data_IF_586403836156
#
_entry.id   IF_586403836156
#
_cell.length_a   1.000
_cell.length_b   1.000
_cell.length_c   1.000
_cell.angle_alpha   90.00
_cell.angle_beta   90.00
_cell.angle_gamma   90.00
#
_symmetry.space_group_name_H-M   'P 1'
#
loop_
_entity.id
_entity.type
_entity.pdbx_description
1 polymer ?
#
# COMPACT_ATOMS: atom_id res chain seq x y z
N UNK A 1 -4.58 17.59 1.87
CA UNK A 1 -5.85 16.42 1.91
C UNK A 1 -7.31 16.37 1.25
N UNK A 2 -7.57 17.95 1.62
CA UNK A 2 -8.82 19.19 0.99
C UNK A 2 -8.54 19.88 -0.08
N UNK A 3 -7.38 19.87 -0.33
CA UNK A 3 -6.90 20.59 -1.73
C UNK A 3 -6.85 19.42 -2.85
N UNK A 4 -6.34 18.41 -2.14
CA UNK A 4 -6.79 17.05 -3.49
C UNK A 4 -7.90 16.70 -3.91
N UNK A 5 -8.63 16.74 -2.43
CA UNK A 5 -10.33 16.82 -2.57
C UNK A 5 -10.98 17.54 -3.84
N UNK A 6 -10.42 18.91 -3.94
CA UNK A 6 -11.47 19.70 -4.72
C UNK A 6 -10.38 20.10 -5.91
N UNK A 7 -9.33 19.32 -6.53
CA UNK A 7 -8.66 19.47 -7.58
C UNK A 7 -9.41 18.81 -8.51
N UNK A 8 -9.44 19.10 -9.59
CA UNK A 8 -9.90 18.62 -11.06
C UNK A 8 -8.59 18.13 -11.75
N UNK A 9 -7.10 18.01 -11.35
CA UNK A 9 -6.01 17.75 -11.77
C UNK A 9 -5.35 16.18 -11.06
N UNK A 10 -5.45 16.21 -9.75
CA UNK A 10 -5.28 15.42 -8.79
C UNK A 10 -6.60 14.13 -8.85
N UNK A 11 -5.72 12.94 -9.21
CA UNK A 11 -6.96 12.18 -9.13
C UNK A 11 -6.48 11.24 -7.07
N UNK A 12 -7.95 10.80 -6.92
CA UNK A 12 -8.15 10.02 -5.87
C UNK A 12 -7.07 8.82 -5.38
N UNK A 13 -6.17 8.95 -5.47
CA UNK A 13 -5.15 8.27 -4.81
C UNK A 13 -4.14 8.48 -4.37
N UNK A 14 -3.66 8.35 -3.13
CA UNK A 14 -2.53 8.38 -2.46
C UNK A 14 -1.45 7.13 -2.15
N UNK A 15 -0.21 7.66 -1.65
CA UNK A 15 0.59 6.58 -1.77
C UNK A 15 1.24 6.79 -0.16
N UNK A 16 1.19 6.54 0.52
CA UNK A 16 1.36 7.01 1.79
C UNK A 16 2.50 5.79 2.72
N UNK A 17 3.59 5.40 2.84
CA UNK A 17 4.51 4.99 3.67
C UNK A 17 3.95 4.54 4.87
N UNK A 18 3.83 3.70 5.28
CA UNK A 18 3.80 2.96 6.84
C UNK A 18 4.80 2.76 7.55
N UNK A 19 5.36 1.99 6.77
CA UNK A 19 6.51 0.96 6.96
C UNK A 19 6.51 0.07 8.18
N UNK A 20 5.52 0.57 9.18
CA UNK A 20 5.22 -0.69 9.85
C UNK A 20 4.22 -0.28 10.92
N UNK A 21 3.72 -1.26 11.31
CA UNK A 21 2.48 -0.93 12.25
C UNK A 21 2.93 -0.96 13.42
N UNK A 22 4.25 -1.10 13.99
CA UNK A 22 4.41 -1.54 15.49
C UNK A 22 5.15 0.05 15.97
N UNK A 23 4.78 0.62 16.78
CA UNK A 23 5.68 2.11 17.46
C UNK A 23 6.84 1.79 17.57
N UNK A 24 7.31 0.95 18.53
CA UNK A 24 8.63 0.46 18.96
C UNK A 24 9.22 0.03 17.39
N UNK A 25 9.18 -0.61 16.61
CA UNK A 25 9.74 -0.30 15.05
C UNK A 25 9.88 0.74 14.61
N UNK A 26 8.70 1.53 14.70
CA UNK A 26 8.85 3.16 13.67
C UNK A 26 10.03 4.02 14.44
N UNK A 27 10.13 3.63 15.97
CA UNK A 27 11.30 4.55 16.35
C UNK A 27 12.13 3.83 16.13
N UNK A 28 12.48 2.64 16.00
CA UNK A 28 13.81 1.70 15.64
C UNK A 28 14.25 2.48 14.04
N UNK A 29 13.49 2.79 13.07
CA UNK A 29 13.30 3.16 11.91
C UNK A 29 13.58 4.45 11.90
N UNK A 30 13.86 5.26 13.38
CA UNK A 30 14.04 6.92 13.59
C UNK A 30 12.22 7.46 12.96
N UNK A 31 11.07 6.83 12.30
CA UNK A 31 10.71 7.29 11.98
C UNK A 31 9.80 8.43 12.99
N UNK A 32 9.44 9.73 12.49
CA UNK A 32 8.61 10.84 13.19
C UNK A 32 7.51 10.47 13.46
N UNK A 33 7.04 9.67 13.13
CA UNK A 33 5.21 10.22 13.32
C UNK A 33 5.05 8.36 13.82
N UNK A 34 3.64 8.28 14.79
CA UNK A 34 3.19 7.26 15.59
C UNK A 34 2.17 6.33 14.27
N UNK A 35 1.68 5.29 14.59
CA UNK A 35 0.64 4.62 14.35
C UNK A 35 -1.05 5.21 14.30
N UNK A 36 -0.61 5.86 15.17
CA UNK A 36 -2.33 6.50 16.01
C UNK A 36 -2.44 7.73 14.70
N UNK A 37 -1.35 8.64 14.39
CA UNK A 37 -0.92 9.81 13.88
C UNK A 37 -1.17 9.24 12.21
N UNK A 38 -1.14 8.57 11.57
CA UNK A 38 -0.77 7.80 10.57
C UNK A 38 -2.40 7.67 10.33
N UNK A 39 -2.92 6.33 10.73
CA UNK A 39 -4.73 5.97 10.96
C UNK A 39 -5.15 7.17 10.79
N UNK A 40 -5.35 8.16 12.03
CA UNK A 40 -5.93 9.27 11.95
C UNK A 40 -5.61 10.29 10.66
N UNK A 41 -4.49 10.09 9.56
CA UNK A 41 -4.77 10.87 8.64
C UNK A 41 -5.60 9.91 6.77
N UNK A 42 -5.24 8.25 7.54
CA UNK A 42 -6.28 7.58 6.51
C UNK A 42 -7.56 7.89 7.23
N UNK A 43 -8.15 7.57 8.20
CA UNK A 43 -9.58 8.44 8.34
C UNK A 43 -9.97 10.17 7.97
N UNK A 44 -9.05 10.70 7.74
CA UNK A 44 -9.41 11.83 7.66
C UNK A 44 -9.18 11.82 5.98
N UNK A 45 -8.65 11.31 5.21
CA UNK A 45 -8.72 11.03 3.63
C UNK A 45 -9.88 10.39 3.32
N UNK A 46 -10.41 9.23 3.99
CA UNK A 46 -11.67 8.74 3.96
C UNK A 46 -12.87 9.51 4.02
N UNK A 47 -12.62 9.91 4.49
CA UNK A 47 -13.97 10.66 5.79
C UNK A 47 -14.26 11.73 4.09
N UNK A 48 -13.08 12.95 3.64
CA UNK A 48 -12.87 13.61 2.33
C UNK A 48 -13.19 12.97 1.24
N UNK A 49 -12.68 11.90 0.96
CA UNK A 49 -12.84 11.03 0.00
C UNK A 49 -12.93 9.95 -0.12
N UNK A 50 -14.22 8.81 0.16
CA UNK A 50 -13.92 7.69 0.22
C UNK A 50 -14.09 6.55 -0.62
N UNK A 51 -13.67 7.24 -1.77
CA UNK A 51 -13.23 6.68 -2.88
C UNK A 51 -12.27 6.51 -2.94
N UNK A 52 -11.18 7.01 -2.73
CA UNK A 52 -9.89 7.26 -2.39
C UNK A 52 -9.05 5.90 -2.50
N UNK A 53 -8.06 5.32 -3.62
CA UNK A 53 -7.36 4.59 -3.09
C UNK A 53 -6.56 5.16 -2.48
N UNK A 54 -5.77 4.12 -1.78
CA UNK A 54 -4.36 4.59 -0.61
C UNK A 54 -3.42 2.92 -0.88
N UNK A 55 -2.54 3.48 -1.31
CA UNK A 55 -1.09 2.53 -1.26
C UNK A 55 -0.16 2.84 -0.29
N UNK A 56 0.22 1.42 0.49
CA UNK A 56 0.53 1.35 1.56
C UNK A 56 2.25 0.54 1.40
N UNK A 57 3.33 1.62 1.57
CA UNK A 57 4.70 0.24 1.59
C UNK A 57 4.93 -0.03 3.50
N UNK A 58 5.45 -1.06 3.23
CA UNK A 58 5.65 -2.09 4.87
C UNK A 58 6.94 -2.77 4.19
N UNK A 59 7.45 -2.66 5.47
CA UNK A 59 9.10 -2.92 5.69
C UNK A 59 8.86 -4.47 6.67
N UNK A 60 9.38 -5.43 6.48
CA UNK A 60 9.19 -6.65 7.18
C UNK A 60 10.74 -6.80 7.74
N UNK A 61 10.75 -7.78 8.47
CA UNK A 61 12.58 -8.07 9.52
C UNK A 61 13.25 -7.30 9.39
N UNK A 62 13.06 -5.91 9.80
CA UNK A 62 13.74 -4.78 10.21
C UNK A 62 14.08 -5.67 11.82
N UNK A 63 15.56 -4.89 11.99
CA UNK A 63 16.59 -5.64 12.94
C UNK A 63 15.76 -5.09 14.14
N UNK A 64 15.47 -5.79 15.78
CA UNK A 64 14.71 -6.13 16.02
C UNK A 64 13.34 -5.78 16.27
N UNK A 65 12.70 -6.55 14.77
CA UNK A 65 11.21 -6.82 14.84
C UNK A 65 10.75 -8.26 15.24
N UNK A 66 10.34 -8.10 16.39
CA UNK A 66 9.78 -9.53 17.24
C UNK A 66 8.90 -10.09 16.24
N UNK A 67 8.46 -11.54 17.11
CA UNK A 67 6.87 -12.14 16.30
C UNK A 67 5.53 -11.26 16.33
N UNK A 68 5.87 -10.66 17.67
CA UNK A 68 4.78 -10.19 18.25
C UNK A 68 4.23 -8.44 17.45
N UNK A 69 5.75 -7.55 17.09
CA UNK A 69 5.62 -6.51 16.26
C UNK A 69 5.07 -7.08 15.40
N UNK A 70 5.46 -7.92 14.30
CA UNK A 70 5.04 -8.59 13.47
C UNK A 70 3.55 -8.02 13.31
N UNK A 71 2.72 -9.27 14.25
CA UNK A 71 1.24 -9.43 14.55
C UNK A 71 1.20 -7.70 14.68
N UNK A 72 1.75 -6.74 15.42
CA UNK A 72 0.80 -5.68 15.58
C UNK A 72 0.43 -5.07 14.47
N UNK A 73 1.77 -5.11 13.71
CA UNK A 73 2.20 -4.09 11.99
C UNK A 73 0.75 -5.18 10.83
N UNK A 74 0.65 -6.48 11.48
CA UNK A 74 -0.67 -7.27 10.93
C UNK A 74 -2.09 -6.97 10.86
N UNK A 75 -2.18 -7.00 12.41
CA UNK A 75 -3.61 -6.33 12.53
C UNK A 75 -3.73 -4.99 12.53
N UNK A 76 -2.85 -3.96 12.68
CA UNK A 76 -2.83 -2.75 12.63
C UNK A 76 -3.01 -2.47 10.55
N UNK A 77 -2.79 -2.90 10.10
CA UNK A 77 -2.90 -2.84 8.45
C UNK A 77 -4.27 -3.07 8.03
N UNK A 78 -4.26 -4.77 8.76
CA UNK A 78 -5.98 -5.22 8.50
C UNK A 78 -7.00 -4.74 8.78
N UNK A 79 -6.64 -3.51 10.33
CA UNK A 79 -8.02 -3.01 10.68
C UNK A 79 -8.08 -1.71 9.62
N UNK A 80 -6.81 -0.90 8.80
CA UNK A 80 -7.30 0.21 8.57
C UNK A 80 -7.42 0.03 7.41
N UNK A 81 -8.35 1.23 6.94
CA UNK A 81 -9.24 1.37 5.47
C UNK A 81 -8.24 2.00 4.48
N UNK A 82 -7.24 0.81 3.69
CA UNK A 82 -6.03 1.12 3.25
C UNK A 82 -6.52 -0.30 1.78
N UNK A 83 -6.03 0.40 0.37
CA UNK A 83 -7.09 -0.53 -1.04
C UNK A 83 -5.70 -1.73 -1.07
N UNK A 84 -4.33 -1.61 -0.86
CA UNK A 84 -3.24 -2.25 -0.89
C UNK A 84 -1.91 -2.14 -0.46
N UNK A 85 -0.89 -3.01 -0.08
CA UNK A 85 0.39 -2.95 0.28
C UNK A 85 1.51 -3.26 -0.80
N UNK A 86 2.56 -2.50 -0.81
CA UNK A 86 3.96 -2.40 -1.49
C UNK A 86 4.13 -3.27 -0.14
N UNK A 87 4.67 -4.58 0.06
CA UNK A 87 5.34 -5.20 1.40
C UNK A 87 7.01 -5.41 1.03
N UNK A 88 8.25 -5.20 1.60
CA UNK A 88 9.68 -4.73 1.23
C UNK A 88 10.24 -6.23 1.97
N UNK A 89 11.16 -6.66 1.99
CA UNK A 89 11.33 -7.47 2.99
C UNK A 89 12.84 -6.35 3.48
N UNK A 90 13.30 -6.58 4.69
CA UNK A 90 14.39 -5.83 4.68
C UNK A 90 15.55 -6.55 4.41
N UNK A 91 16.62 -5.07 3.89
CA UNK A 91 17.99 -5.88 3.30
C UNK A 91 18.69 -4.73 3.81
N UNK A 92 20.20 -5.23 4.25
CA UNK A 92 21.10 -4.91 4.90
C UNK A 92 21.82 -4.12 4.10
N UNK A 93 22.16 -2.85 3.79
CA UNK A 93 22.69 -1.89 3.35
C UNK A 93 23.77 -1.66 3.72
N UNK A 94 24.97 -1.28 3.45
CA UNK A 94 26.57 -0.94 3.54
C UNK A 94 26.54 0.66 4.46
N UNK A 95 26.59 0.56 5.54
CA UNK A 95 27.33 2.35 5.89
C UNK A 95 25.71 2.80 6.14
N UNK A 96 24.45 2.00 6.65
CA UNK A 96 23.70 2.30 7.24
C UNK A 96 23.26 1.86 9.00
N UNK A 97 23.15 3.02 9.76
CA UNK A 97 23.08 2.72 11.39
C UNK A 97 22.27 1.27 11.35
N UNK A 98 21.14 0.77 11.18
CA UNK A 98 20.25 -0.38 10.83
C UNK A 98 20.89 -1.29 10.46
N UNK A 99 22.09 -1.79 9.96
CA UNK A 99 23.35 -2.65 10.11
C UNK A 99 23.74 -2.82 11.40
N UNK A 100 23.97 -2.02 11.97
CA UNK A 100 24.77 -1.81 13.51
C UNK A 100 23.65 -2.49 14.31
N UNK A 101 22.35 -2.80 14.05
CA UNK A 101 20.90 -3.19 15.22
C UNK A 101 21.51 -4.36 15.43
N UNK A 102 21.43 -4.86 16.74
CA UNK A 102 21.12 -6.16 17.25
C UNK A 102 19.67 -6.83 16.72
N UNK A 103 19.52 -7.97 17.12
CA UNK A 103 18.11 -8.98 16.67
C UNK A 103 17.85 -8.68 15.14
N UNK A 104 18.85 -9.29 14.50
CA UNK A 104 18.55 -9.64 13.42
C UNK A 104 17.50 -11.18 12.88
N UNK A 105 16.56 -10.51 12.06
CA UNK A 105 15.63 -11.37 11.67
C UNK A 105 15.92 -12.24 10.39
N UNK A 106 16.18 -13.63 10.91
CA UNK A 106 16.49 -14.60 9.83
C UNK A 106 15.55 -14.65 8.45
N UNK A 107 15.75 -14.97 7.10
CA UNK A 107 15.92 -14.40 5.98
C UNK A 107 14.09 -15.48 5.52
N UNK A 108 14.17 -16.76 6.81
CA UNK A 108 12.96 -17.29 6.43
C UNK A 108 11.86 -16.94 6.63
N UNK A 109 12.27 -16.33 8.09
CA UNK A 109 10.97 -15.25 8.86
C UNK A 109 10.72 -14.25 8.08
N UNK A 110 11.73 -13.06 7.54
CA UNK A 110 11.17 -12.38 6.74
C UNK A 110 10.38 -12.77 5.21
N UNK A 111 10.69 -13.85 4.68
CA UNK A 111 9.76 -14.33 3.53
C UNK A 111 8.63 -14.99 4.02
N UNK A 112 8.46 -15.27 5.13
CA UNK A 112 6.91 -15.76 5.64
C UNK A 112 6.12 -14.71 5.92
N UNK A 113 6.95 -13.61 7.01
CA UNK A 113 6.16 -12.32 6.96
C UNK A 113 5.98 -11.71 6.23
N UNK A 114 6.50 -11.08 4.88
CA UNK A 114 6.14 -10.73 3.04
C UNK A 114 5.22 -11.83 2.50
N UNK A 115 5.23 -12.87 2.38
CA UNK A 115 4.17 -13.59 1.74
C UNK A 115 3.01 -13.14 2.85
N UNK A 116 2.62 -13.35 3.79
CA UNK A 116 1.22 -12.79 5.17
C UNK A 116 1.02 -11.75 4.62
N UNK A 117 1.80 -10.86 4.51
CA UNK A 117 1.39 -9.21 4.39
C UNK A 117 1.06 -9.14 2.54
N UNK A 118 1.83 -9.67 1.92
CA UNK A 118 1.03 -9.92 0.56
C UNK A 118 -0.35 -10.37 0.22
N UNK A 119 -0.64 -11.80 1.14
CA UNK A 119 -1.89 -12.37 0.92
C UNK A 119 -3.04 -11.06 1.58
N UNK A 120 -2.62 -10.33 2.57
CA UNK A 120 -3.61 -9.51 3.10
C UNK A 120 -3.34 -8.18 1.85
N UNK A 121 -2.54 -7.71 1.36
CA UNK A 121 -2.78 -6.90 -0.12
C UNK A 121 -3.75 -7.39 -1.00
N UNK A 122 -3.51 -8.43 -1.17
CA UNK A 122 -4.60 -9.12 -2.22
C UNK A 122 -5.91 -9.28 -1.62
N UNK A 123 -5.88 -9.62 -1.01
CA UNK A 123 -7.86 -9.20 0.02
C UNK A 123 -7.80 -7.94 0.23
N UNK A 124 -7.65 -7.01 0.75
CA UNK A 124 -7.62 -5.66 0.47
C UNK A 124 -7.83 -4.97 -0.79
N UNK A 125 -7.20 -5.33 -1.80
CA UNK A 125 -7.16 -5.13 -3.00
C UNK A 125 -8.51 -5.41 -4.01
N UNK A 126 -8.61 -6.49 -3.21
CA UNK A 126 -10.18 -7.08 -4.07
C UNK A 126 -11.37 -6.40 -3.46
N UNK A 127 -11.11 -6.33 -2.06
CA UNK A 127 -12.38 -5.62 -1.15
C UNK A 127 -12.40 -4.28 -1.54
N UNK A 128 -11.18 -3.51 -2.27
CA UNK A 128 -11.62 -2.37 -2.76
C UNK A 128 -11.82 -1.69 -3.95
N UNK A 129 -11.80 -3.19 -4.83
CA UNK A 129 -12.30 -3.45 -5.82
C UNK A 129 -13.86 -3.93 -6.16
N UNK A 130 -14.00 -4.49 -5.05
CA UNK A 130 -15.52 -4.88 -5.05
C UNK A 130 -16.56 -3.60 -4.50
N UNK A 131 -16.14 -2.48 -4.40
CA UNK A 131 -16.88 -1.57 -3.86
C UNK A 131 -17.45 -0.55 -4.58
N UNK A 132 -16.65 -0.77 -5.82
CA UNK A 132 -16.85 -0.15 -7.00
C UNK A 132 -17.48 -1.04 -8.43
N UNK A 133 -17.81 -2.42 -8.41
CA UNK A 133 -18.49 -2.75 -8.85
C UNK A 133 -19.89 -2.42 -9.48
N UNK A 134 -20.26 -2.41 -10.83
CA UNK A 134 -21.14 -1.70 -11.25
C UNK A 134 -21.17 -0.32 -11.66
N UNK A 135 -19.70 0.94 -10.96
CA UNK A 135 -19.76 2.05 -10.97
C UNK A 135 -19.46 2.02 -13.09
N UNK A 136 -19.66 3.22 -12.90
CA UNK A 136 -19.09 4.08 -14.30
C UNK A 136 -18.31 5.24 -13.77
N UNK A 137 -16.93 4.73 -14.87
CA UNK A 137 -15.36 5.41 -14.46
C UNK A 137 -14.85 5.84 -15.60
N UNK A 138 -14.52 7.11 -15.68
CA UNK A 138 -13.35 7.41 -16.74
C UNK A 138 -12.11 6.52 -16.20
N UNK A 139 -11.48 5.87 -17.78
CA UNK A 139 -10.42 4.72 -17.34
C UNK A 139 -9.28 5.98 -18.35
N UNK A 140 -8.37 5.47 -18.22
CA UNK A 140 -7.22 6.20 -19.10
C UNK A 140 -6.15 4.51 -19.35
N UNK A 141 -6.65 4.58 -20.75
CA UNK A 141 -6.34 3.21 -21.67
C UNK A 141 -4.78 3.29 -22.08
N UNK A 142 -4.29 2.08 -22.05
CA UNK A 142 -3.04 1.87 -22.63
C UNK A 142 -3.10 0.43 -23.09
N UNK A 143 -1.79 0.68 -24.37
CA UNK A 143 -1.16 -0.82 -24.56
C UNK A 143 -0.78 -1.94 -23.80
N UNK A 144 -1.25 -3.26 -23.32
CA UNK A 144 -0.69 -3.93 -22.87
C UNK A 144 -0.01 -4.94 -23.10
N UNK A 145 0.93 -5.41 -22.18
CA UNK A 145 2.34 -6.38 -22.73
C UNK A 145 1.33 -7.46 -23.53
N UNK A 146 0.54 -7.50 -23.02
CA UNK A 146 -0.61 -9.33 -23.51
C UNK A 146 -0.94 -8.50 -24.85
N UNK A 147 -0.75 -9.23 -25.70
CA UNK A 147 -0.99 -9.23 -27.35
C UNK A 147 -2.68 -9.49 -27.18
N UNK A 148 -3.18 -8.42 -28.39
CA UNK A 148 -4.62 -7.98 -28.72
C UNK A 148 -5.79 -7.04 -26.94
N UNK A 149 -4.55 -7.13 -26.32
CA UNK A 149 -5.57 -6.42 -25.30
C UNK A 149 -4.72 -5.37 -24.73
N UNK A 150 -5.64 -3.84 -24.15
CA UNK A 150 -5.40 -2.71 -23.10
C UNK A 150 -5.99 -3.31 -21.52
N UNK A 151 -4.94 -2.17 -21.28
CA UNK A 151 -5.48 -1.86 -20.00
C UNK A 151 -5.37 -0.32 -19.63
N UNK A 152 -5.88 -0.21 -18.42
CA UNK A 152 -5.52 1.19 -17.47
C UNK A 152 -5.75 1.41 -16.45
N UNK A 153 -6.11 2.80 -15.86
CA UNK A 153 -6.42 2.68 -14.52
C UNK A 153 -7.80 3.32 -14.46
N UNK A 154 -8.88 3.21 -14.10
CA UNK A 154 -9.99 4.56 -13.05
C UNK A 154 -9.02 5.56 -12.49
N UNK A 155 -9.73 6.94 -12.47
CA UNK A 155 -9.38 7.64 -11.59
C UNK A 155 -9.38 7.69 -10.31
N UNK A 156 -10.21 6.63 -9.60
CA UNK A 156 -9.41 6.08 -8.28
C UNK A 156 -8.64 4.79 -8.31
N UNK A 157 -7.81 4.35 -9.30
CA UNK A 157 -6.78 3.72 -9.35
C UNK A 157 -6.79 1.78 -9.42
N UNK A 158 -8.12 2.00 -10.10
CA UNK A 158 -8.65 0.56 -10.14
C UNK A 158 -8.01 -0.06 -11.93
N UNK A 159 -7.35 -0.98 -11.38
CA UNK A 159 -6.98 -1.66 -13.16
C UNK A 159 -8.16 -2.38 -13.88
N UNK A 160 -8.19 -1.60 -15.10
CA UNK A 160 -9.02 -2.47 -15.78
C UNK A 160 -8.37 -2.91 -17.18
N UNK A 161 -8.89 -4.36 -17.34
CA UNK A 161 -7.95 -4.59 -18.47
C UNK A 161 -9.27 -5.08 -20.08
N UNK A 162 -9.10 -4.64 -21.20
CA UNK A 162 -9.90 -5.13 -22.13
C UNK A 162 -9.55 -5.51 -23.29
N UNK A 163 -9.97 -6.25 -24.51
CA UNK A 163 -9.60 -6.82 -25.66
C UNK A 163 -9.20 -5.33 -26.69
N UNK A 164 -8.37 -5.32 -26.81
CA UNK A 164 -7.43 -3.91 -27.92
C UNK A 164 -9.07 -3.31 -28.69
N UNK A 165 -8.72 -1.97 -28.52
CA UNK A 165 -9.61 -1.02 -28.88
C UNK A 165 -8.56 0.36 -29.47
N UNK A 166 -8.09 0.09 -30.22
CA UNK A 166 -7.03 1.40 -30.89
C UNK A 166 -7.42 2.96 -30.98
N UNK A 167 -8.98 3.21 -31.32
CA UNK A 167 -9.22 4.60 -30.72
C UNK A 167 -9.78 5.05 -29.46
N UNK A 168 -9.10 4.01 -28.21
CA UNK A 168 -9.54 3.75 -26.97
C UNK A 168 -8.29 4.62 -26.32
N UNK A 169 -6.89 4.08 -27.00
CA UNK A 169 -5.77 4.65 -26.69
C UNK A 169 -5.02 5.77 -26.42
N UNK A 170 -4.47 6.22 -25.30
CA UNK A 170 -4.20 7.56 -25.30
C UNK A 170 -3.30 8.13 -25.87
#
# INVERSE_FOLDING_TARGET
IEFVAQSRVFVPHFHIPLQSGSDKILKLMRRRYTRDLYKARIEKIKSVMPHCCIGVDVIVGFPGESESDFIETYDFINELDVSYLHVFTYSERANTLAVELEGKVDMSVRRNRNERLRILSEKKRAHFYQQFEGDIRPVLFEHSKEANSMSGYTDNYIKVSLPLQEYLIN
#
